data_IF_112005968681
#
_entry.id   IF_112005968681
#
_cell.length_a   1.000
_cell.length_b   1.000
_cell.length_c   1.000
_cell.angle_alpha   90.00
_cell.angle_beta   90.00
_cell.angle_gamma   90.00
#
_symmetry.space_group_name_H-M   'P 1'
#
loop_
_entity.id
_entity.type
_entity.pdbx_description
1 polymer ?
#
# COMPACT_ATOMS: atom_id res chain seq x y z
N UNK A 1 -5.72 -5.41 -42.01
CA UNK A 1 -4.83 -4.56 -41.32
C UNK A 1 -5.49 -4.20 -40.48
N UNK A 2 -5.69 -4.45 -39.26
CA UNK A 2 -6.10 -4.66 -37.59
C UNK A 2 -5.49 -3.44 -37.10
N UNK A 3 -6.04 -2.34 -37.39
CA UNK A 3 -5.38 -0.93 -36.39
C UNK A 3 -5.65 -1.29 -34.77
N UNK A 4 -5.42 -1.81 -33.95
CA UNK A 4 -5.69 -2.06 -32.83
C UNK A 4 -4.99 -1.17 -32.02
N UNK A 5 -4.91 0.51 -32.43
CA UNK A 5 -3.76 1.17 -31.59
C UNK A 5 -4.87 1.66 -30.73
N UNK A 6 -5.18 1.48 -29.64
CA UNK A 6 -5.65 2.16 -27.93
C UNK A 6 -4.71 3.12 -28.18
N UNK A 7 -5.92 4.24 -28.94
CA UNK A 7 -5.38 6.02 -28.67
C UNK A 7 -5.32 5.80 -27.09
N UNK A 8 -4.17 6.44 -26.67
CA UNK A 8 -2.95 6.65 -25.40
C UNK A 8 -3.79 7.48 -25.09
N UNK A 9 -4.16 8.35 -26.07
CA UNK A 9 -4.69 9.74 -25.63
C UNK A 9 -5.89 10.07 -24.70
N UNK A 10 -6.64 9.04 -25.19
CA UNK A 10 -8.65 8.40 -24.98
C UNK A 10 -8.40 7.83 -23.79
N UNK A 11 -7.31 7.29 -23.41
CA UNK A 11 -7.37 6.94 -21.94
C UNK A 11 -6.52 7.98 -20.91
N UNK A 12 -5.79 8.75 -21.62
CA UNK A 12 -5.19 9.86 -20.79
C UNK A 12 -5.94 10.55 -20.41
N UNK A 13 -7.41 11.39 -21.49
CA UNK A 13 -8.36 12.01 -20.78
C UNK A 13 -9.46 11.54 -20.28
N UNK A 14 -9.78 10.18 -20.25
CA UNK A 14 -10.62 9.56 -19.43
C UNK A 14 -10.14 9.52 -18.14
N UNK A 15 -8.85 9.20 -17.86
CA UNK A 15 -8.48 9.43 -16.60
C UNK A 15 -8.28 10.42 -15.79
N UNK A 16 -7.80 11.81 -16.74
CA UNK A 16 -7.27 12.86 -16.16
C UNK A 16 -9.21 13.42 -16.17
N UNK A 17 -10.56 13.14 -16.68
CA UNK A 17 -11.79 13.83 -16.19
C UNK A 17 -12.07 12.98 -14.67
N UNK A 18 -11.57 11.29 -14.78
CA UNK A 18 -11.76 10.74 -13.46
C UNK A 18 -11.17 11.29 -12.62
N UNK A 19 -9.36 12.26 -12.56
CA UNK A 19 -9.02 12.75 -11.48
C UNK A 19 -9.56 14.44 -11.61
N UNK A 20 -10.32 14.66 -12.29
CA UNK A 20 -11.07 15.94 -11.92
C UNK A 20 -11.72 15.54 -11.07
N UNK A 21 -12.71 14.37 -10.88
CA UNK A 21 -13.76 14.28 -10.43
C UNK A 21 -13.49 14.08 -9.09
N UNK A 22 -12.93 13.08 -8.78
CA UNK A 22 -12.00 12.68 -7.30
C UNK A 22 -11.51 14.15 -6.35
N UNK A 23 -10.90 15.00 -7.10
CA UNK A 23 -10.31 16.30 -6.72
C UNK A 23 -11.90 17.63 -6.39
N UNK A 24 -12.93 17.21 -7.09
CA UNK A 24 -14.32 18.06 -6.36
C UNK A 24 -15.15 17.48 -6.03
N UNK A 25 -15.52 16.23 -5.91
CA UNK A 25 -15.98 15.94 -4.49
C UNK A 25 -15.00 14.73 -3.56
N UNK A 26 -15.20 15.07 -2.16
CA UNK A 26 -14.23 14.68 -1.42
C UNK A 26 -14.56 13.44 -0.80
N UNK A 27 -16.08 12.73 -1.31
CA UNK A 27 -16.32 11.31 -0.85
C UNK A 27 -15.72 10.14 -2.22
N UNK A 28 -15.64 10.70 -3.31
CA UNK A 28 -14.82 9.88 -4.42
C UNK A 28 -13.22 9.68 -4.30
N UNK A 29 -12.35 8.71 -4.31
CA UNK A 29 -11.10 8.31 -3.85
C UNK A 29 -10.87 6.89 -5.09
N UNK A 30 -9.86 7.70 -5.47
CA UNK A 30 -8.77 6.49 -5.88
C UNK A 30 -8.52 5.41 -5.29
N UNK A 31 -8.25 4.18 -5.99
CA UNK A 31 -7.56 2.85 -4.93
C UNK A 31 -6.07 3.17 -5.34
N UNK A 32 -5.55 3.11 -4.23
CA UNK A 32 -4.09 2.88 -3.72
C UNK A 32 -3.22 1.51 -4.26
N UNK A 33 -4.40 0.43 -4.72
CA UNK A 33 -3.37 -0.88 -5.56
C UNK A 33 -2.75 -0.53 -6.90
N UNK A 34 -1.92 -0.09 -7.61
CA UNK A 34 -1.16 0.14 -8.25
C UNK A 34 -1.58 -0.49 -9.39
N UNK A 35 -2.34 -1.54 -9.80
CA UNK A 35 -2.84 -2.46 -10.37
C UNK A 35 -4.22 -2.54 -10.82
N UNK A 36 -4.55 -1.35 -10.09
CA UNK A 36 -6.07 -1.44 -9.93
C UNK A 36 -6.87 0.35 -10.26
N UNK A 37 -7.05 0.34 -11.31
CA UNK A 37 -7.15 2.13 -11.44
C UNK A 37 -8.58 2.44 -11.47
N UNK A 38 -9.68 1.60 -10.42
CA UNK A 38 -10.50 1.92 -9.67
C UNK A 38 -10.59 3.24 -9.11
N UNK A 39 -11.85 4.40 -9.11
CA UNK A 39 -12.35 4.84 -7.97
C UNK A 39 -13.56 4.54 -7.48
N UNK A 40 -13.37 4.89 -6.39
CA UNK A 40 -15.00 4.42 -5.38
C UNK A 40 -15.43 5.67 -4.41
N UNK A 41 -16.51 5.47 -4.41
CA UNK A 41 -17.25 6.54 -2.83
C UNK A 41 -17.10 5.71 -1.91
N UNK A 42 -16.64 7.06 -0.92
CA UNK A 42 -16.07 6.90 0.58
C UNK A 42 -17.75 6.07 1.45
N UNK A 43 -18.21 5.08 2.00
CA UNK A 43 -19.64 4.68 2.63
C UNK A 43 -19.85 5.24 4.07
N UNK A 44 -18.32 5.70 4.49
CA UNK A 44 -18.62 6.31 6.09
C UNK A 44 -17.31 7.51 5.60
N UNK A 45 -17.89 8.46 5.99
CA UNK A 45 -17.47 9.84 6.02
C UNK A 45 -16.93 10.77 7.16
N UNK A 46 -16.78 9.33 8.48
CA UNK A 46 -16.52 10.02 9.77
C UNK A 46 -14.95 10.30 9.54
N UNK A 47 -14.64 10.69 10.35
CA UNK A 47 -13.45 12.38 9.94
C UNK A 47 -12.17 11.48 11.18
N UNK A 48 -12.56 10.81 11.97
CA UNK A 48 -11.72 9.95 12.15
C UNK A 48 -11.16 8.72 11.45
N UNK A 49 -10.02 9.04 11.03
CA UNK A 49 -8.84 8.36 9.80
C UNK A 49 -9.53 6.51 9.48
N UNK A 50 -10.43 6.81 8.87
CA UNK A 50 -11.31 5.34 8.48
C UNK A 50 -10.25 4.53 7.34
N UNK A 51 -10.03 3.42 7.95
CA UNK A 51 -10.28 2.19 6.79
C UNK A 51 -10.88 1.95 5.66
N UNK A 52 -10.90 2.32 4.47
CA UNK A 52 -11.60 2.47 3.20
C UNK A 52 -11.14 1.10 2.41
N UNK A 53 -12.36 -0.04 1.90
CA UNK A 53 -11.95 -1.16 1.15
C UNK A 53 -12.68 -0.68 -0.27
N UNK A 54 -11.46 -1.08 -0.94
CA UNK A 54 -11.85 -0.87 -2.39
C UNK A 54 -13.02 -2.10 -3.64
N UNK A 55 -14.13 -1.84 -3.39
CA UNK A 55 -15.17 -2.60 -3.95
C UNK A 55 -14.60 -3.60 -5.05
N UNK A 56 -14.04 -3.44 -6.15
CA UNK A 56 -13.42 -4.02 -7.07
C UNK A 56 -12.16 -4.69 -6.97
N UNK A 57 -11.36 -4.36 -6.14
CA UNK A 57 -9.65 -5.05 -6.28
C UNK A 57 -9.79 -5.93 -4.18
N UNK A 58 -10.60 -5.20 -3.43
CA UNK A 58 -10.96 -5.85 -2.17
C UNK A 58 -9.70 -4.74 -1.42
N UNK A 59 -8.90 -3.93 -2.12
CA UNK A 59 -7.46 -3.48 -1.24
C UNK A 59 -8.10 -2.37 -0.33
N UNK A 60 -7.53 -3.09 0.73
CA UNK A 60 -7.51 -1.73 2.20
C UNK A 60 -6.63 -0.97 2.44
N UNK A 61 -7.41 0.36 2.20
CA UNK A 61 -6.51 1.54 2.02
C UNK A 61 -6.68 3.06 3.60
N UNK A 62 -6.10 3.90 3.27
CA UNK A 62 -6.15 4.87 4.15
C UNK A 62 -7.53 5.81 3.42
N UNK A 63 -8.35 6.50 3.70
CA UNK A 63 -9.37 7.74 3.14
C UNK A 63 -8.83 8.74 2.52
N UNK A 64 -7.11 9.34 3.53
CA UNK A 64 -6.90 9.98 3.31
C UNK A 64 -5.50 10.42 2.58
N UNK A 65 -4.87 9.71 2.89
CA UNK A 65 -3.39 9.24 2.22
C UNK A 65 -3.57 8.22 1.29
N UNK A 66 -4.54 7.38 0.65
CA UNK A 66 -4.55 6.12 0.09
C UNK A 66 -3.78 5.01 -0.21
N UNK A 67 -2.63 5.51 1.08
CA UNK A 67 -1.61 3.75 1.11
C UNK A 67 -2.75 2.76 1.91
N UNK A 68 -1.68 1.65 1.73
CA UNK A 68 -2.17 0.14 1.78
C UNK A 68 -2.54 0.45 3.77
N UNK A 69 -3.87 -0.37 4.16
CA UNK A 69 -4.43 0.14 5.25
C UNK A 69 -3.31 -0.98 6.35
N UNK A 70 -2.67 -0.80 7.30
CA UNK A 70 -2.44 -1.82 8.32
C UNK A 70 -2.69 -1.27 9.77
N UNK A 71 -2.62 -1.87 11.18
CA UNK A 71 -3.55 -1.57 12.12
C UNK A 71 -2.49 -0.79 12.90
N UNK A 72 -1.15 -0.20 12.36
CA UNK A 72 -0.20 0.78 13.02
C UNK A 72 -0.65 2.10 12.64
N UNK A 73 -1.31 2.12 10.95
CA UNK A 73 -1.78 3.31 11.21
C UNK A 73 -3.19 4.04 11.91
N UNK A 74 -3.82 2.93 13.18
CA UNK A 74 -4.30 3.45 13.87
C UNK A 74 -3.63 4.70 15.13
N UNK A 75 -4.08 5.65 15.30
CA UNK A 75 -3.94 6.39 16.47
C UNK A 75 -2.34 7.19 16.06
N UNK A 76 -2.45 7.13 14.67
CA UNK A 76 -1.21 7.80 14.24
C UNK A 76 -1.55 8.97 13.30
N UNK A 77 -0.88 10.04 12.80
CA UNK A 77 -1.07 10.84 11.34
C UNK A 77 -0.62 10.05 10.17
N UNK A 78 -1.25 10.63 9.00
CA UNK A 78 -1.18 10.02 7.67
C UNK A 78 0.44 10.23 7.44
N UNK A 79 1.74 10.91 8.13
CA UNK A 79 2.83 11.34 7.85
C UNK A 79 3.71 10.79 8.91
N UNK A 80 3.39 10.04 9.95
CA UNK A 80 4.12 9.40 11.30
C UNK A 80 3.79 7.99 9.99
N UNK A 81 2.89 7.58 9.44
CA UNK A 81 2.41 6.23 8.98
C UNK A 81 3.32 6.15 7.87
N UNK A 82 3.76 7.08 7.16
CA UNK A 82 4.39 7.06 5.89
C UNK A 82 5.87 6.83 6.52
N UNK A 83 5.99 7.10 7.84
CA UNK A 83 7.93 6.98 8.06
C UNK A 83 8.39 5.55 7.95
N UNK A 84 6.36 4.48 8.73
CA UNK A 84 6.67 3.76 9.42
C UNK A 84 6.77 2.42 8.28
N UNK A 85 6.22 3.08 7.17
CA UNK A 85 6.08 2.44 5.71
C UNK A 85 6.96 2.37 5.30
N UNK A 86 8.07 3.51 5.55
CA UNK A 86 9.16 3.40 4.94
C UNK A 86 10.29 2.59 5.72
N UNK A 87 10.51 2.91 7.08
CA UNK A 87 11.20 1.61 8.06
C UNK A 87 10.84 0.23 8.14
N UNK A 88 9.29 0.11 7.35
CA UNK A 88 8.94 -1.55 7.20
C UNK A 88 8.81 -2.09 5.82
N UNK A 89 9.51 -1.57 4.98
CA UNK A 89 9.18 -1.49 3.61
C UNK A 89 9.46 -3.05 3.28
N UNK A 90 8.45 -4.09 2.66
CA UNK A 90 8.84 -5.40 2.49
C UNK A 90 9.97 -5.78 1.25
N UNK A 91 10.41 -4.52 0.65
CA UNK A 91 10.79 -4.64 -0.70
C UNK A 91 12.88 -3.97 0.09
N UNK A 92 12.73 -3.71 1.44
CA UNK A 92 13.41 -3.34 2.27
C UNK A 92 14.56 -4.73 2.47
N UNK A 93 15.66 -4.07 2.22
CA UNK A 93 17.13 -5.22 2.14
C UNK A 93 17.08 -5.50 3.92
N UNK A 94 16.75 -4.51 4.72
CA UNK A 94 17.78 -4.87 5.71
C UNK A 94 16.51 -5.76 7.06
N UNK A 95 15.03 -5.65 6.38
CA UNK A 95 13.88 -6.09 6.44
C UNK A 95 13.73 -7.50 6.23
N UNK A 96 14.30 -7.94 4.46
CA UNK A 96 14.41 -8.71 4.40
C UNK A 96 15.92 -9.99 4.97
N UNK A 97 16.86 -9.25 5.02
CA UNK A 97 18.19 -9.64 5.79
C UNK A 97 17.80 -10.16 7.30
N UNK A 98 17.36 -9.38 8.07
CA UNK A 98 16.53 -9.54 9.45
C UNK A 98 15.93 -11.03 9.17
N UNK A 99 14.72 -10.95 8.23
CA UNK A 99 13.74 -12.17 8.29
C UNK A 99 14.34 -13.35 7.75
N UNK A 100 15.58 -13.48 6.82
CA UNK A 100 16.58 -14.75 6.42
C UNK A 100 17.43 -14.57 7.64
N UNK A 101 17.85 -13.99 8.20
CA UNK A 101 18.55 -14.64 8.88
C UNK A 101 18.13 -15.25 10.39
N UNK A 102 16.84 -15.05 10.79
CA UNK A 102 15.78 -15.21 11.69
C UNK A 102 15.18 -17.17 11.30
N UNK A 103 15.07 -17.04 10.15
CA UNK A 103 14.73 -17.89 9.42
C UNK A 103 15.72 -19.03 9.47
N UNK A 104 17.18 -18.84 8.65
CA UNK A 104 17.79 -19.65 8.12
C UNK A 104 19.15 -19.79 9.43
N UNK A 105 18.13 -20.35 10.64
CA UNK A 105 19.21 -20.68 12.16
C UNK A 105 20.01 -21.39 11.74
N UNK A 106 21.71 -20.92 11.90
CA UNK A 106 22.85 -21.69 11.89
C UNK A 106 22.78 -22.63 12.75
N UNK A 107 22.20 -23.70 12.81
CA UNK A 107 22.37 -25.00 13.42
C UNK A 107 23.85 -25.50 13.16
N UNK A 108 24.88 -25.24 14.14
CA UNK A 108 26.41 -25.97 14.50
C UNK A 108 25.80 -27.18 14.39
N UNK A 109 26.57 -28.21 13.29
CA UNK A 109 26.13 -29.45 13.41
C UNK A 109 27.07 -30.17 14.37
N UNK A 110 27.90 -29.41 15.30
CA UNK A 110 28.78 -29.81 15.97
C UNK A 110 28.24 -29.66 17.11
N UNK A 111 28.05 -30.39 18.63
CA UNK A 111 27.53 -29.75 19.58
C UNK A 111 28.65 -28.95 21.00
N UNK A 112 29.91 -29.01 20.22
CA UNK A 112 30.40 -28.40 20.82
C UNK A 112 30.73 -26.47 20.51
N UNK A 113 29.42 -25.90 19.85
CA UNK A 113 29.32 -24.60 19.69
C UNK A 113 28.02 -23.95 20.54
N UNK A 114 28.33 -23.47 20.98
CA UNK A 114 27.57 -22.93 22.44
C UNK A 114 27.89 -20.74 21.77
N UNK A 115 27.02 -20.38 20.74
CA UNK A 115 27.04 -19.20 20.71
C UNK A 115 26.46 -18.73 22.13
N UNK A 116 27.32 -17.82 23.13
CA UNK A 116 27.35 -16.83 23.81
C UNK A 116 27.00 -15.39 23.74
N UNK A 117 25.78 -15.18 23.51
CA UNK A 117 25.65 -13.21 22.99
C UNK A 117 26.10 -12.32 24.23
N UNK A 118 26.97 -12.36 24.88
CA UNK A 118 27.02 -10.61 25.61
C UNK A 118 26.59 -9.41 24.60
#
# INVERSE_FOLDING_TARGET
MNQWFTDERLVLDKYQENLFIATRDSQVKKCGNPRCPSFFNLTNNNDRIARAQCPHCRFEQCQQCCRKWFNEHNGITCEAYAEWLTENDPDDPEVQLTKYLNTAGMICPNDKCQAIFE
#
